data_IF_210506262377
#
_entry.id   IF_210506262377
#
_cell.length_a   1.000
_cell.length_b   1.000
_cell.length_c   1.000
_cell.angle_alpha   90.00
_cell.angle_beta   90.00
_cell.angle_gamma   90.00
#
_symmetry.space_group_name_H-M   'P 1'
#
loop_
_entity.id
_entity.type
_entity.pdbx_description
1 polymer ?
#
# COMPACT_ATOMS: atom_id res chain seq x y z
N UNK A 1 21.47 0.59 -1.46
CA UNK A 1 21.54 -0.08 -3.14
C UNK A 1 21.65 -1.52 -2.73
N UNK A 2 20.47 -1.99 -3.98
CA UNK A 2 20.34 -3.06 -4.61
C UNK A 2 21.45 -3.48 -5.14
N UNK A 3 22.22 -4.97 -4.68
CA UNK A 3 23.44 -5.49 -5.26
C UNK A 3 23.31 -5.89 -6.54
N UNK A 4 22.34 -5.22 -7.29
CA UNK A 4 22.05 -5.57 -8.85
C UNK A 4 22.02 -4.09 -9.56
N UNK A 5 22.47 -3.29 -8.76
CA UNK A 5 22.29 -1.63 -9.36
C UNK A 5 23.05 -1.45 -10.43
N UNK A 6 22.40 -0.93 -11.76
CA UNK A 6 22.79 -0.82 -13.08
C UNK A 6 23.05 -1.76 -13.83
N UNK A 7 22.65 -3.05 -13.19
CA UNK A 7 22.64 -4.04 -14.14
C UNK A 7 21.26 -4.81 -14.74
N UNK A 8 21.86 -5.41 -15.93
CA UNK A 8 20.37 -5.69 -16.86
C UNK A 8 19.48 -6.86 -16.31
N UNK A 9 19.99 -7.28 -15.03
CA UNK A 9 19.24 -8.09 -13.60
C UNK A 9 18.17 -7.33 -12.64
N UNK A 10 19.02 -5.86 -12.47
CA UNK A 10 18.27 -4.63 -11.86
C UNK A 10 16.66 -4.36 -12.73
N UNK A 11 17.16 -4.54 -14.12
CA UNK A 11 16.17 -4.08 -15.30
C UNK A 11 14.88 -4.58 -15.21
N UNK A 12 14.99 -6.42 -15.68
CA UNK A 12 14.70 -7.50 -14.79
C UNK A 12 13.63 -7.99 -13.82
N UNK A 13 14.28 -7.62 -12.79
CA UNK A 13 13.49 -7.63 -11.38
C UNK A 13 12.60 -6.81 -11.25
N UNK A 14 12.85 -5.13 -11.86
CA UNK A 14 11.73 -4.06 -12.18
C UNK A 14 10.84 -4.65 -13.09
N UNK A 15 10.83 -5.01 -14.25
CA UNK A 15 9.76 -5.54 -14.79
C UNK A 15 9.07 -7.21 -14.83
N UNK A 16 9.97 -7.85 -13.95
CA UNK A 16 9.03 -8.85 -13.32
C UNK A 16 8.12 -8.26 -12.03
N UNK A 17 8.43 -7.62 -11.24
CA UNK A 17 7.79 -6.94 -10.30
C UNK A 17 6.75 -6.31 -10.85
N UNK A 18 6.89 -5.34 -11.79
CA UNK A 18 5.43 -4.74 -12.59
C UNK A 18 4.81 -6.03 -12.96
N UNK A 19 5.08 -6.96 -13.90
CA UNK A 19 4.27 -7.76 -14.34
C UNK A 19 3.26 -8.72 -13.11
N UNK A 20 3.85 -9.43 -12.51
CA UNK A 20 3.47 -9.60 -11.22
C UNK A 20 2.58 -8.79 -10.64
N UNK A 21 2.55 -7.49 -10.20
CA UNK A 21 1.93 -6.63 -9.82
C UNK A 21 0.53 -6.37 -10.23
N UNK A 22 0.82 -6.34 -12.00
CA UNK A 22 0.02 -6.17 -12.67
C UNK A 22 -1.09 -7.67 -13.13
N UNK A 23 -0.58 -8.71 -12.97
CA UNK A 23 -1.56 -10.11 -13.05
C UNK A 23 -2.25 -10.19 -11.78
N UNK A 24 -1.58 -9.75 -10.38
CA UNK A 24 -2.32 -9.65 -9.28
C UNK A 24 -3.58 -8.64 -9.05
N UNK A 25 -3.57 -8.00 -9.82
CA UNK A 25 -5.17 -6.88 -9.99
C UNK A 25 -5.63 -7.57 -11.03
N UNK A 26 -5.22 -7.54 -12.58
CA UNK A 26 -5.76 -8.25 -13.55
C UNK A 26 -6.99 -9.55 -12.84
N UNK A 27 -6.53 -10.52 -12.08
CA UNK A 27 -6.87 -11.43 -11.90
C UNK A 27 -7.88 -11.64 -10.94
N UNK A 28 -7.89 -10.38 -9.78
CA UNK A 28 -9.01 -9.94 -9.14
C UNK A 28 -9.95 -9.26 -9.95
N UNK A 29 -10.11 -9.02 -10.76
CA UNK A 29 -10.66 -8.09 -11.82
C UNK A 29 -11.46 -9.34 -12.44
N UNK A 30 -11.16 -9.97 -12.74
CA UNK A 30 -11.44 -11.21 -13.46
C UNK A 30 -12.44 -12.40 -12.81
N UNK A 31 -12.00 -12.47 -11.65
CA UNK A 31 -12.49 -13.49 -10.35
C UNK A 31 -13.68 -12.74 -9.94
N UNK A 32 -13.66 -11.53 -10.02
CA UNK A 32 -15.17 -10.37 -9.64
C UNK A 32 -16.65 -9.85 -11.16
N UNK A 33 -16.07 -10.73 -12.18
CA UNK A 33 -16.34 -10.67 -12.87
C UNK A 33 -16.75 -12.52 -13.04
N UNK A 34 -16.31 -13.43 -13.04
CA UNK A 34 -16.52 -14.99 -13.15
C UNK A 34 -17.63 -14.88 -12.48
N UNK A 35 -17.35 -14.55 -10.87
CA UNK A 35 -18.60 -14.35 -9.99
C UNK A 35 -19.70 -13.92 -10.10
N UNK A 36 -20.10 -13.03 -10.93
CA UNK A 36 -21.16 -12.36 -11.20
C UNK A 36 -21.53 -12.81 -12.01
N UNK A 37 -21.68 -14.03 -13.38
CA UNK A 37 -21.76 -14.58 -14.13
C UNK A 37 -21.89 -16.36 -13.39
N UNK A 38 -21.41 -16.69 -12.20
CA UNK A 38 -21.57 -17.80 -11.39
C UNK A 38 -20.92 -18.68 -11.42
N UNK A 39 -19.64 -18.29 -12.74
CA UNK A 39 -18.85 -19.40 -11.92
C UNK A 39 -17.74 -19.18 -10.62
N UNK A 40 -18.15 -19.76 -9.46
CA UNK A 40 -17.54 -19.81 -8.39
C UNK A 40 -16.30 -20.49 -8.68
N UNK A 41 -16.52 -21.81 -8.82
CA UNK A 41 -14.79 -22.32 -9.17
C UNK A 41 -13.82 -21.30 -9.61
N UNK A 42 -14.40 -21.24 -11.36
CA UNK A 42 -13.30 -19.90 -11.75
C UNK A 42 -13.21 -18.72 -10.97
N UNK A 43 -13.75 -18.19 -10.44
CA UNK A 43 -13.81 -17.01 -9.47
C UNK A 43 -12.72 -17.20 -8.20
N UNK A 44 -12.47 -18.83 -7.85
CA UNK A 44 -11.60 -18.85 -6.91
C UNK A 44 -10.66 -19.58 -7.45
N UNK A 45 -10.46 -19.60 -8.18
CA UNK A 45 -8.93 -20.19 -9.30
C UNK A 45 -8.53 -18.45 -9.72
N UNK A 46 -9.07 -18.33 -9.86
CA UNK A 46 -8.57 -16.72 -10.69
C UNK A 46 -8.19 -15.92 -9.02
N UNK A 47 -8.56 -15.68 -7.56
CA UNK A 47 -8.51 -15.03 -6.16
C UNK A 47 -7.07 -15.82 -5.68
N UNK A 48 -7.30 -17.57 -5.91
CA UNK A 48 -5.90 -17.84 -5.44
C UNK A 48 -4.84 -17.96 -6.68
N UNK A 49 -4.73 -17.46 -7.55
CA UNK A 49 -3.76 -17.36 -8.45
C UNK A 49 -3.15 -15.52 -8.47
N UNK A 50 -4.13 -14.60 -8.02
CA UNK A 50 -3.72 -13.71 -7.60
C UNK A 50 -3.04 -13.49 -6.25
N UNK A 51 -3.29 -14.09 -5.40
CA UNK A 51 -2.51 -14.45 -4.53
C UNK A 51 -1.06 -14.86 -4.33
N UNK A 52 -1.05 -16.12 -5.19
CA UNK A 52 0.42 -16.43 -5.61
C UNK A 52 1.13 -15.22 -6.13
N UNK A 53 0.82 -14.47 -7.40
CA UNK A 53 1.45 -13.45 -7.77
C UNK A 53 1.86 -12.38 -7.39
N UNK A 54 0.86 -12.55 -6.27
CA UNK A 54 1.32 -11.05 -4.72
C UNK A 54 2.68 -11.59 -4.70
N UNK A 55 2.36 -13.25 -3.97
CA UNK A 55 4.25 -13.71 -3.33
C UNK A 55 5.03 -13.47 -4.13
N UNK A 56 4.89 -13.63 -5.41
CA UNK A 56 6.27 -13.56 -6.74
C UNK A 56 6.57 -11.94 -6.54
N UNK A 57 5.96 -11.08 -6.86
CA UNK A 57 5.93 -9.44 -6.92
C UNK A 57 6.68 -9.08 -5.67
N UNK A 58 6.31 -9.61 -4.11
CA UNK A 58 7.05 -9.41 -2.87
C UNK A 58 8.53 -10.19 -3.17
N UNK A 59 8.72 -11.60 -3.94
CA UNK A 59 10.26 -11.96 -3.76
C UNK A 59 10.85 -10.95 -4.59
N UNK A 60 10.80 -10.37 -5.55
CA UNK A 60 11.49 -9.49 -6.51
C UNK A 60 11.85 -8.35 -5.69
N UNK A 61 10.32 -7.50 -5.46
CA UNK A 61 10.75 -6.23 -4.79
C UNK A 61 11.52 -6.58 -3.43
N UNK A 62 11.58 -7.73 -2.70
CA UNK A 62 12.55 -7.70 -1.65
C UNK A 62 13.83 -7.97 -2.27
N UNK A 63 14.47 -8.55 -3.56
CA UNK A 63 15.41 -8.52 -4.13
C UNK A 63 15.76 -6.93 -4.54
N UNK A 64 14.99 -6.63 -5.05
CA UNK A 64 15.78 -4.88 -5.43
C UNK A 64 15.30 -3.91 -3.83
N UNK A 65 15.29 -4.48 -2.68
CA UNK A 65 15.38 -3.89 -1.67
C UNK A 65 14.43 -3.09 -0.86
N UNK A 66 13.08 -3.13 -1.55
CA UNK A 66 11.88 -2.48 -1.56
C UNK A 66 10.92 -2.39 -0.50
N UNK A 67 11.17 -3.55 0.70
CA UNK A 67 10.73 -3.13 2.12
C UNK A 67 11.71 -3.37 3.22
N UNK A 68 11.63 -1.84 3.88
CA UNK A 68 12.09 -1.82 5.00
C UNK A 68 11.62 -1.87 5.94
N UNK A 69 11.63 -1.14 6.79
CA UNK A 69 11.19 -1.12 8.12
C UNK A 69 9.77 -0.28 7.81
N UNK A 70 8.76 -0.56 9.22
CA UNK A 70 7.78 0.53 8.73
C UNK A 70 7.81 1.90 8.84
N UNK A 71 8.73 2.44 9.23
CA UNK A 71 9.32 3.91 8.94
C UNK A 71 9.89 4.06 7.53
N UNK A 72 10.48 3.09 7.31
CA UNK A 72 11.52 3.59 5.54
C UNK A 72 10.15 3.26 4.73
N UNK A 73 9.30 2.15 4.70
CA UNK A 73 7.61 1.79 4.20
C UNK A 73 6.62 3.16 4.01
N UNK A 74 6.87 3.59 5.21
CA UNK A 74 5.84 4.83 5.36
C UNK A 74 6.48 5.99 4.72
N UNK A 75 7.93 5.89 4.51
CA UNK A 75 8.63 6.97 4.01
C UNK A 75 8.86 7.08 2.35
N UNK A 76 8.60 5.97 2.04
CA UNK A 76 9.12 5.37 0.34
C UNK A 76 7.33 5.62 -0.16
N UNK A 77 6.38 4.91 0.72
CA UNK A 77 5.02 5.23 -0.27
C UNK A 77 4.54 6.83 0.20
N UNK A 78 5.21 7.93 1.19
CA UNK A 78 4.55 8.64 0.95
C UNK A 78 5.45 9.36 -0.31
N UNK A 79 6.96 9.25 -0.42
CA UNK A 79 7.39 9.67 -1.88
C UNK A 79 6.36 9.35 -3.25
N UNK A 80 6.53 8.03 -3.32
CA UNK A 80 5.29 7.59 -4.35
C UNK A 80 4.07 8.53 -4.78
N UNK A 81 3.53 8.59 -3.85
CA UNK A 81 2.40 9.79 -3.59
C UNK A 81 1.97 10.90 -4.12
N UNK A 82 3.25 11.36 -3.85
CA UNK A 82 3.94 12.78 -3.96
C UNK A 82 3.97 13.04 -5.37
N UNK A 83 4.97 11.85 -5.92
CA UNK A 83 5.45 12.03 -7.27
C UNK A 83 4.25 11.66 -8.47
N UNK A 84 3.39 11.14 -7.70
CA UNK A 84 1.96 11.10 -8.32
C UNK A 84 1.41 12.20 -8.62
N UNK A 85 0.78 12.65 -7.44
CA UNK A 85 0.18 13.86 -7.55
C UNK A 85 1.12 15.25 -8.07
N UNK A 86 1.74 15.05 -7.57
CA UNK A 86 2.82 16.37 -7.90
C UNK A 86 2.73 16.50 -9.22
N UNK A 87 3.62 15.22 -10.36
CA UNK A 87 3.83 15.47 -11.53
C UNK A 87 3.25 14.42 -12.19
N UNK A 88 2.70 12.88 -12.59
CA UNK A 88 2.85 12.37 -12.99
C UNK A 88 1.45 12.36 -13.31
N UNK A 89 0.08 12.30 -12.61
CA UNK A 89 -1.25 12.62 -12.87
C UNK A 89 -1.32 13.95 -13.32
N UNK A 90 -0.95 14.88 -12.79
CA UNK A 90 -0.74 16.34 -13.25
C UNK A 90 -0.44 16.28 -15.19
N UNK A 91 0.69 15.62 -15.19
CA UNK A 91 0.88 15.16 -17.05
C UNK A 91 0.13 14.98 -17.58
N UNK A 92 -0.22 13.52 -16.92
CA UNK A 92 -1.49 12.70 -17.63
C UNK A 92 -2.76 13.39 -18.23
N UNK A 93 -3.13 14.01 -17.49
CA UNK A 93 -4.04 15.33 -17.12
C UNK A 93 -4.35 16.46 -18.67
N UNK A 94 -2.90 17.01 -18.91
CA UNK A 94 -2.71 17.68 -19.57
C UNK A 94 -2.87 16.63 -20.96
N UNK A 95 -2.17 15.94 -21.06
CA UNK A 95 -1.93 15.08 -22.13
C UNK A 95 -3.28 14.90 -22.26
N UNK A 96 -4.30 14.04 -21.94
CA UNK A 96 -5.74 13.76 -22.10
C UNK A 96 -6.41 14.62 -22.73
N UNK A 97 -6.25 15.85 -22.08
CA UNK A 97 -7.51 17.35 -22.97
C UNK A 97 -6.64 17.30 -23.83
N UNK A 98 -5.39 17.84 -24.75
CA UNK A 98 -4.74 17.90 -25.68
C UNK A 98 -5.10 16.59 -26.86
N UNK A 99 -5.19 15.52 -26.38
CA UNK A 99 -6.01 14.38 -27.17
C UNK A 99 -7.26 14.50 -27.25
N UNK A 100 -8.19 14.96 -26.35
CA UNK A 100 -9.88 15.59 -26.36
C UNK A 100 -10.30 13.77 -25.63
N UNK A 101 -9.76 14.06 -24.24
CA UNK A 101 -10.16 12.80 -23.80
C UNK A 101 -10.41 13.23 -22.42
N UNK A 102 -11.31 14.35 -22.30
CA UNK A 102 -11.99 15.53 -21.23
C UNK A 102 -12.19 14.90 -19.98
N UNK A 103 -12.99 13.43 -20.02
CA UNK A 103 -13.19 12.38 -18.99
C UNK A 103 -12.38 11.62 -18.21
N UNK A 104 -11.57 11.45 -19.02
CA UNK A 104 -9.84 10.74 -18.72
C UNK A 104 -8.79 12.09 -18.03
N UNK A 105 -9.06 12.78 -18.21
CA UNK A 105 -8.21 14.05 -18.14
C UNK A 105 -8.97 14.51 -16.17
N UNK A 106 -10.13 14.47 -16.34
CA UNK A 106 -10.76 14.78 -15.04
C UNK A 106 -10.62 13.45 -13.99
N UNK A 107 -10.64 12.42 -14.57
CA UNK A 107 -10.26 11.33 -13.27
C UNK A 107 -8.96 11.53 -13.26
N UNK A 108 -8.16 11.59 -13.79
CA UNK A 108 -6.33 11.87 -13.44
C UNK A 108 -6.39 12.60 -12.01
N UNK A 109 -6.87 14.12 -12.68
CA UNK A 109 -7.19 14.97 -11.92
C UNK A 109 -8.13 14.45 -10.08
N UNK A 110 -8.90 14.02 -10.42
CA UNK A 110 -9.36 13.51 -9.31
C UNK A 110 -8.70 12.33 -8.37
N UNK A 111 -8.29 11.73 -9.45
CA UNK A 111 -7.15 10.35 -8.46
C UNK A 111 -5.97 11.43 -8.08
N UNK A 112 -5.27 11.85 -8.52
CA UNK A 112 -4.71 12.81 -8.21
C UNK A 112 -4.30 13.80 -6.45
N UNK A 113 -5.40 13.78 -6.68
CA UNK A 113 -6.51 14.81 -5.15
C UNK A 113 -6.16 13.85 -4.31
N UNK A 114 -6.86 12.15 -4.70
CA UNK A 114 -6.83 11.17 -3.64
C UNK A 114 -5.41 11.09 -2.90
N UNK A 115 -4.57 10.97 -4.07
CA UNK A 115 -2.54 10.42 -3.77
C UNK A 115 -2.44 11.43 -2.62
N UNK A 116 -2.92 12.95 -2.69
CA UNK A 116 -2.24 13.95 -1.68
C UNK A 116 -2.72 13.72 -0.93
N UNK A 117 -4.21 13.25 -0.57
CA UNK A 117 -4.82 13.11 1.16
C UNK A 117 -4.11 11.45 1.44
N UNK A 118 -3.20 10.09 0.65
CA UNK A 118 -2.73 9.74 1.11
C UNK A 118 -1.14 9.91 1.42
N UNK A 119 -0.60 10.62 1.01
CA UNK A 119 0.85 10.90 1.20
C UNK A 119 0.71 11.78 2.89
N UNK A 120 -0.60 12.59 2.78
CA UNK A 120 -0.50 13.49 4.17
C UNK A 120 -1.02 12.24 5.22
N UNK A 121 -1.60 10.97 5.15
CA UNK A 121 -2.02 10.29 5.89
C UNK A 121 -0.36 9.61 6.13
N UNK A 122 0.35 9.10 5.02
CA UNK A 122 1.67 8.49 5.49
C UNK A 122 2.48 9.01 6.38
N UNK A 123 2.34 10.50 6.22
CA UNK A 123 3.33 11.32 6.73
C UNK A 123 3.33 11.77 8.21
N UNK A 124 1.74 11.73 8.55
CA UNK A 124 1.02 11.66 9.90
C UNK A 124 1.59 10.44 10.45
N UNK A 125 1.49 9.32 9.98
CA UNK A 125 1.99 7.98 10.58
C UNK A 125 3.04 7.93 10.53
N UNK A 126 4.12 8.60 9.95
CA UNK A 126 5.73 8.68 10.44
C UNK A 126 5.97 9.40 11.45
N UNK A 127 5.63 10.31 11.55
CA UNK A 127 5.40 11.55 12.50
C UNK A 127 5.23 10.74 13.91
N UNK A 128 4.36 10.06 13.91
CA UNK A 128 3.84 9.11 15.12
C UNK A 128 4.46 8.13 15.71
N UNK A 129 5.32 7.98 14.57
CA UNK A 129 6.34 6.32 14.87
C UNK A 129 7.65 7.39 15.28
N UNK A 130 8.06 8.30 14.71
CA UNK A 130 9.58 9.15 15.27
C UNK A 130 8.96 9.89 15.94
N UNK A 131 8.06 10.51 16.57
CA UNK A 131 7.46 11.23 18.48
C UNK A 131 7.03 9.96 19.09
N UNK A 132 7.18 8.84 19.21
CA UNK A 132 6.62 7.62 19.91
C UNK A 132 5.03 7.99 20.57
N UNK A 133 4.33 8.22 19.52
CA UNK A 133 2.65 8.58 19.46
C UNK A 133 2.01 7.73 19.28
N UNK A 134 2.81 6.51 18.51
CA UNK A 134 1.48 5.43 18.14
C UNK A 134 1.00 4.62 19.15
N UNK A 135 1.63 4.58 20.63
CA UNK A 135 1.10 3.45 21.62
C UNK A 135 0.77 4.82 22.96
N UNK A 136 0.82 6.32 22.49
CA UNK A 136 0.68 7.18 23.55
C UNK A 136 0.54 8.10 23.17
N UNK A 137 -0.98 8.77 23.81
CA UNK A 137 -1.72 10.02 23.75
C UNK A 137 -1.28 11.24 24.16
N UNK A 138 -1.99 12.30 24.24
CA UNK A 138 -1.72 13.49 25.16
C UNK A 138 -3.02 13.70 26.58
N UNK A 139 -3.61 12.70 26.12
CA UNK A 139 -4.41 12.54 27.22
C UNK A 139 -5.23 11.00 27.66
N UNK A 140 -5.95 10.74 28.84
CA UNK A 140 -5.65 9.52 28.79
C UNK A 140 -7.64 9.07 28.09
N UNK A 141 -7.11 8.11 27.37
CA UNK A 141 -7.66 7.34 26.30
C UNK A 141 -8.18 5.90 26.43
N UNK A 142 -8.55 5.53 25.27
CA UNK A 142 -9.22 3.76 26.07
C UNK A 142 -8.37 3.10 24.92
N UNK A 143 -7.46 2.36 25.27
CA UNK A 143 -6.69 1.32 24.43
C UNK A 143 -7.07 0.13 24.41
N UNK A 144 -7.93 -0.98 23.49
CA UNK A 144 -8.04 -1.94 23.28
C UNK A 144 -7.03 -2.93 22.69
N UNK A 145 -6.73 -4.28 23.49
CA UNK A 145 -6.56 -4.94 23.09
C UNK A 145 -6.56 -6.09 21.52
N UNK A 146 -6.57 -5.92 20.97
CA UNK A 146 -7.19 -6.73 19.47
C UNK A 146 -6.64 -8.23 19.66
N UNK A 147 -6.38 -8.76 20.47
CA UNK A 147 -6.24 -10.35 20.35
C UNK A 147 -7.33 -10.88 21.45
N UNK A 148 -7.40 -10.07 22.85
CA UNK A 148 -8.09 -10.37 23.28
C UNK A 148 -9.18 -9.82 24.53
N UNK A 149 -9.18 -8.27 23.44
CA UNK A 149 -10.45 -7.42 24.10
C UNK A 149 -10.06 -6.62 25.41
N UNK A 150 -9.44 -6.65 25.82
CA UNK A 150 -9.00 -6.28 27.58
C UNK A 150 -8.80 -4.44 26.70
N UNK A 151 -9.84 -4.04 27.73
CA UNK A 151 -9.60 -2.53 27.95
C UNK A 151 -8.32 -1.62 28.80
N UNK A 152 -8.11 -1.06 28.11
CA UNK A 152 -7.22 -0.18 29.38
C UNK A 152 -7.30 1.45 29.14
N UNK A 153 -7.21 2.42 29.95
CA UNK A 153 -7.74 3.23 29.93
C UNK A 153 -5.81 4.12 30.54
N UNK A 154 -5.63 4.98 29.91
CA UNK A 154 -4.04 5.41 30.53
C UNK A 154 -4.18 6.55 28.97
N UNK A 155 -2.81 7.07 29.14
CA UNK A 155 -2.27 7.89 28.63
C UNK A 155 -1.30 7.22 27.56
N UNK A 156 -0.87 5.97 27.97
CA UNK A 156 -0.13 5.08 27.33
C UNK A 156 -0.82 3.85 26.83
N UNK A 157 -0.35 2.86 25.92
CA UNK A 157 -0.80 1.87 25.97
C UNK A 157 0.29 0.52 26.67
N UNK A 158 -0.38 -0.47 27.49
CA UNK A 158 0.28 -1.17 27.61
C UNK A 158 1.96 -2.10 26.87
N UNK A 159 2.49 -2.29 26.94
CA UNK A 159 3.77 -3.10 26.04
C UNK A 159 3.31 -4.10 25.96
N UNK A 160 2.83 -4.82 27.07
CA UNK A 160 2.14 -5.73 26.89
C UNK A 160 0.74 -6.36 27.65
N UNK A 161 -0.10 -6.48 26.98
CA UNK A 161 -1.21 -7.14 27.19
C UNK A 161 -1.34 -7.80 28.76
N UNK A 162 -1.86 -7.26 30.58
CA UNK A 162 -1.46 -7.68 31.31
C UNK A 162 -3.12 -9.03 31.56
N UNK A 163 -3.62 -9.20 30.82
CA UNK A 163 -4.63 -10.42 30.35
C UNK A 163 -4.25 -11.73 29.32
N UNK A 164 -3.80 -11.45 28.22
CA UNK A 164 -3.16 -12.46 27.54
C UNK A 164 -1.66 -12.39 27.06
N UNK A 165 -0.74 -11.43 28.03
CA UNK A 165 0.65 -11.34 27.33
C UNK A 165 0.82 -11.13 25.52
N UNK A 166 0.28 -10.69 24.94
CA UNK A 166 -0.06 -10.13 23.80
C UNK A 166 0.88 -8.65 23.46
N UNK A 167 1.99 -8.82 22.90
CA UNK A 167 2.83 -7.38 23.00
C UNK A 167 1.70 -6.41 22.19
N UNK A 168 1.92 -4.75 22.30
CA UNK A 168 1.29 -4.08 22.01
C UNK A 168 1.40 -3.45 20.77
#
# INVERSE_FOLDING_TARGET
MSKYAGTQTEKNLEAAFAGESQARNKYTYFASVAKKEGYEQIASLFLKTADNEKEHAKMWFKELGGIGTTAENLKAAAAGENEEWTSMYKEMAITAREEGFDRIATLFEMVGAIEKEHEERYLKLLGNIENDLVFSAGEETVWICRNCGHVHVGKTAPKVCPVCAHPG
#
